data_IF_294325109601
#
_entry.id   IF_294325109601
#
_cell.length_a   1.000
_cell.length_b   1.000
_cell.length_c   1.000
_cell.angle_alpha   90.00
_cell.angle_beta   90.00
_cell.angle_gamma   90.00
#
_symmetry.space_group_name_H-M   'P 1'
#
loop_
_entity.id
_entity.type
_entity.pdbx_description
1 polymer ?
#
# COMPACT_ATOMS: atom_id res chain seq x y z
N UNK A 1 -51.81 32.93 9.71
CA UNK A 1 -51.40 33.14 8.22
C UNK A 1 -50.54 31.44 8.09
N UNK A 2 -51.17 30.45 7.28
CA UNK A 2 -50.25 29.50 6.65
C UNK A 2 -50.11 29.06 5.44
N UNK A 3 -49.22 29.43 4.93
CA UNK A 3 -48.96 29.36 3.43
C UNK A 3 -47.59 28.28 3.35
N UNK A 4 -47.60 27.10 2.74
CA UNK A 4 -47.19 25.94 2.08
C UNK A 4 -46.18 26.39 1.63
N UNK A 5 -44.60 26.27 2.08
CA UNK A 5 -43.54 25.78 1.99
C UNK A 5 -43.01 24.78 1.28
N UNK A 6 -44.15 23.46 1.10
CA UNK A 6 -43.30 22.13 1.15
C UNK A 6 -43.00 21.68 -0.72
N UNK A 7 -43.57 22.46 -1.70
CA UNK A 7 -43.63 22.36 -2.84
C UNK A 7 -42.45 22.60 -3.86
N UNK A 8 -41.63 23.54 -3.47
CA UNK A 8 -40.13 23.85 -4.30
C UNK A 8 -39.28 23.08 -3.81
N UNK A 9 -39.18 22.57 -2.86
CA UNK A 9 -38.17 21.41 -2.39
C UNK A 9 -38.07 20.13 -2.73
N UNK A 10 -39.20 19.63 -3.21
CA UNK A 10 -39.00 18.41 -3.64
C UNK A 10 -39.09 17.90 -4.63
N UNK A 11 -39.16 19.30 -5.93
CA UNK A 11 -38.84 19.07 -7.44
C UNK A 11 -37.06 19.26 -7.32
N UNK A 12 -36.27 19.71 -6.32
CA UNK A 12 -34.71 19.67 -6.60
C UNK A 12 -34.10 18.71 -6.16
N UNK A 13 -34.47 17.76 -5.01
CA UNK A 13 -34.79 16.60 -5.49
C UNK A 13 -34.79 15.31 -6.23
N UNK A 14 -35.36 15.25 -7.24
CA UNK A 14 -35.75 14.67 -8.29
C UNK A 14 -35.23 14.30 -9.50
N UNK A 15 -34.39 15.93 -9.67
CA UNK A 15 -33.35 16.61 -10.39
C UNK A 15 -32.03 16.20 -10.64
N UNK A 16 -31.84 15.71 -9.52
CA UNK A 16 -30.38 14.93 -9.16
C UNK A 16 -29.98 13.47 -9.15
N UNK A 17 -31.04 12.81 -9.51
CA UNK A 17 -30.94 11.38 -9.22
C UNK A 17 -30.39 11.01 -10.81
N UNK A 18 -30.78 11.56 -11.87
CA UNK A 18 -29.88 11.16 -13.27
C UNK A 18 -28.67 11.54 -13.56
N UNK A 19 -28.28 12.46 -12.84
CA UNK A 19 -26.83 12.94 -13.31
C UNK A 19 -26.24 12.08 -12.78
N UNK A 20 -26.53 11.50 -11.34
CA UNK A 20 -25.65 10.76 -10.19
C UNK A 20 -25.91 9.23 -10.41
N UNK A 21 -26.65 8.95 -11.65
CA UNK A 21 -26.34 7.33 -11.54
C UNK A 21 -26.00 6.74 -12.78
N UNK A 22 -24.56 7.17 -12.62
CA UNK A 22 -23.23 6.65 -13.44
C UNK A 22 -22.52 5.09 -12.39
N UNK A 23 -23.42 4.92 -11.40
CA UNK A 23 -22.68 3.80 -11.11
C UNK A 23 -23.29 1.80 -11.21
N UNK A 24 -24.60 2.22 -11.69
CA UNK A 24 -25.38 1.54 -12.59
C UNK A 24 -24.28 0.89 -13.86
N UNK A 25 -23.80 -0.10 -14.04
CA UNK A 25 -23.03 -0.87 -15.21
C UNK A 25 -24.48 -0.64 -16.08
N UNK A 26 -24.04 0.51 -17.32
CA UNK A 26 -24.84 0.34 -18.65
C UNK A 26 -24.11 -0.74 -19.48
N UNK A 27 -24.64 -1.81 -19.78
CA UNK A 27 -24.21 -2.63 -21.36
C UNK A 27 -23.74 -1.83 -22.06
N UNK A 28 -23.80 -1.14 -22.55
CA UNK A 28 -23.55 -0.34 -23.97
C UNK A 28 -22.61 1.14 -23.22
N UNK A 29 -22.20 0.85 -21.92
CA UNK A 29 -21.46 2.20 -21.61
C UNK A 29 -19.91 2.08 -22.41
N UNK A 30 -19.51 2.89 -22.77
CA UNK A 30 -18.02 3.25 -23.70
C UNK A 30 -17.00 3.58 -22.87
N UNK A 31 -15.70 3.33 -23.14
CA UNK A 31 -14.66 3.85 -22.28
C UNK A 31 -15.00 5.63 -22.80
N UNK A 32 -14.32 6.00 -21.28
CA UNK A 32 -14.13 7.76 -21.41
C UNK A 32 -13.02 8.21 -23.02
N UNK A 33 -13.79 9.01 -23.36
CA UNK A 33 -12.37 9.52 -24.40
C UNK A 33 -11.13 9.55 -23.91
N UNK A 34 -10.16 8.56 -24.44
CA UNK A 34 -8.51 8.88 -24.28
C UNK A 34 -8.47 7.06 -23.68
N UNK A 35 -9.37 6.37 -23.13
CA UNK A 35 -9.50 5.10 -22.46
C UNK A 35 -9.62 4.19 -23.16
N UNK A 36 -9.88 4.51 -24.71
CA UNK A 36 -10.37 3.50 -25.63
C UNK A 36 -9.53 2.20 -26.16
N UNK A 37 -8.37 2.12 -25.43
CA UNK A 37 -7.35 0.84 -25.40
C UNK A 37 -6.92 0.49 -24.41
N UNK A 38 -6.84 -0.82 -24.21
CA UNK A 38 -6.13 -1.45 -22.67
C UNK A 38 -5.56 -0.78 -22.42
N UNK A 39 -5.05 -0.55 -21.28
CA UNK A 39 -4.28 0.03 -20.32
C UNK A 39 -2.81 -0.97 -20.35
N UNK A 40 -2.10 -0.39 -20.46
CA UNK A 40 -0.49 -1.29 -20.07
C UNK A 40 -0.74 -1.79 -18.66
N UNK A 41 -0.41 -2.41 -18.69
CA UNK A 41 0.23 -3.64 -16.92
C UNK A 41 1.41 -2.62 -16.36
N UNK A 42 0.81 -2.85 -14.95
CA UNK A 42 2.08 -1.96 -14.20
C UNK A 42 3.32 -2.63 -14.54
N UNK A 43 3.57 -3.95 -14.55
CA UNK A 43 4.71 -4.52 -14.29
C UNK A 43 5.52 -4.01 -16.07
N UNK A 44 4.82 -3.59 -17.12
CA UNK A 44 5.20 -3.33 -18.32
C UNK A 44 5.42 -2.04 -18.80
N UNK A 45 4.72 -1.43 -17.87
CA UNK A 45 4.54 0.60 -18.25
C UNK A 45 5.60 0.96 -17.67
N UNK A 46 6.75 0.55 -17.22
CA UNK A 46 8.32 1.20 -17.21
C UNK A 46 8.35 2.36 -16.28
N UNK A 47 7.16 2.68 -15.38
CA UNK A 47 7.46 3.28 -14.59
C UNK A 47 8.49 3.50 -13.19
N UNK A 48 8.54 4.49 -12.57
CA UNK A 48 9.69 4.75 -11.92
C UNK A 48 9.11 4.12 -10.30
N UNK A 49 10.22 4.11 -9.42
CA UNK A 49 9.92 3.54 -8.29
C UNK A 49 8.68 4.15 -7.29
N UNK A 50 8.88 5.82 -7.47
CA UNK A 50 8.34 6.58 -6.72
C UNK A 50 6.88 6.53 -7.45
N UNK A 51 6.47 6.19 -8.59
CA UNK A 51 4.97 6.02 -9.16
C UNK A 51 4.70 4.87 -8.99
N UNK A 52 5.11 3.72 -9.13
CA UNK A 52 4.52 2.80 -8.52
C UNK A 52 4.52 2.87 -7.08
N UNK A 53 5.09 2.93 -6.18
CA UNK A 53 4.77 3.37 -4.69
C UNK A 53 3.47 3.96 -4.72
N UNK A 54 3.62 5.30 -5.52
CA UNK A 54 1.84 5.89 -5.27
C UNK A 54 0.92 5.09 -6.00
N UNK A 55 0.99 4.77 -6.70
CA UNK A 55 -0.09 3.12 -7.99
C UNK A 55 -0.49 2.63 -6.83
N UNK A 56 0.41 1.74 -6.13
CA UNK A 56 0.73 0.44 -5.45
C UNK A 56 0.00 0.21 -3.82
N UNK A 57 0.96 1.43 -3.26
CA UNK A 57 1.30 1.49 -1.84
C UNK A 57 1.02 2.92 -1.12
N UNK A 58 0.42 3.85 -1.69
CA UNK A 58 0.56 4.96 -0.95
C UNK A 58 -1.08 5.37 -0.74
N UNK A 59 -2.03 4.76 -1.40
CA UNK A 59 -3.29 4.28 -0.88
C UNK A 59 -3.70 4.30 0.60
N UNK A 60 -2.93 3.11 1.08
CA UNK A 60 -2.70 2.94 2.29
C UNK A 60 -1.78 3.33 3.30
N UNK A 61 -0.59 3.30 2.77
CA UNK A 61 0.66 4.14 3.66
C UNK A 61 0.99 5.58 3.76
N UNK A 62 0.07 6.18 3.14
CA UNK A 62 0.44 7.54 2.40
C UNK A 62 1.72 7.92 1.71
N UNK A 63 1.94 9.19 0.56
CA UNK A 63 2.87 9.32 -0.05
C UNK A 63 4.54 9.33 0.84
N UNK A 64 4.40 9.29 2.38
CA UNK A 64 5.84 9.61 2.90
C UNK A 64 6.21 8.01 3.85
N UNK A 65 4.81 7.34 3.96
CA UNK A 65 4.83 5.84 4.76
C UNK A 65 4.69 6.25 6.23
N UNK A 66 3.91 7.39 6.33
CA UNK A 66 3.32 7.57 7.44
C UNK A 66 2.58 6.62 8.21
N UNK A 67 1.65 6.18 7.47
CA UNK A 67 0.49 5.28 8.04
C UNK A 67 -1.17 5.64 8.54
N UNK A 68 -1.42 4.56 9.03
CA UNK A 68 -2.66 5.21 9.53
C UNK A 68 -3.34 4.39 10.34
N UNK A 69 -3.03 4.82 12.12
CA UNK A 69 -3.51 3.95 12.82
C UNK A 69 -4.88 3.58 12.87
N UNK A 70 -5.81 4.62 12.51
CA UNK A 70 -7.45 4.62 12.30
C UNK A 70 -7.68 3.94 11.20
N UNK A 71 -6.55 3.11 10.18
CA UNK A 71 -7.43 2.27 9.12
C UNK A 71 -6.28 0.78 9.30
N UNK A 72 -6.04 0.69 10.94
CA UNK A 72 -4.73 -0.33 10.67
C UNK A 72 -3.63 -0.26 9.66
N UNK A 73 -3.01 0.66 9.09
CA UNK A 73 -1.96 0.52 8.50
C UNK A 73 -0.69 1.07 9.75
N UNK A 74 0.11 0.26 9.44
CA UNK A 74 1.15 0.66 10.20
C UNK A 74 2.57 1.84 9.56
N UNK A 75 3.05 2.68 10.31
CA UNK A 75 4.11 3.66 10.00
C UNK A 75 5.34 2.76 9.15
N UNK A 76 5.84 2.66 8.34
CA UNK A 76 7.12 2.70 7.95
C UNK A 76 7.87 3.65 7.76
N UNK A 77 8.03 4.60 7.85
CA UNK A 77 8.49 6.13 7.93
C UNK A 77 9.45 5.98 9.13
N UNK A 78 11.04 5.63 9.32
CA UNK A 78 11.63 5.59 9.93
C UNK A 78 11.58 4.55 11.08
N UNK A 79 10.96 3.57 10.44
CA UNK A 79 10.57 2.07 11.21
C UNK A 79 11.06 0.50 10.35
N UNK A 80 10.60 0.84 9.27
CA UNK A 80 10.11 -0.30 8.28
C UNK A 80 12.12 -0.75 8.17
N UNK A 81 12.91 -0.50 8.50
CA UNK A 81 14.37 -0.86 8.42
C UNK A 81 14.78 -1.77 9.43
N UNK A 82 13.88 -1.78 10.45
CA UNK A 82 13.77 -2.81 11.83
C UNK A 82 13.56 -4.09 11.64
N UNK A 83 12.67 -4.70 10.36
CA UNK A 83 12.69 -5.84 10.04
C UNK A 83 13.71 -6.45 9.54
N UNK A 84 15.00 -6.13 9.09
CA UNK A 84 15.74 -6.24 8.51
C UNK A 84 16.74 -6.97 9.56
N UNK A 85 16.82 -6.61 11.24
CA UNK A 85 17.33 -6.93 12.29
C UNK A 85 17.50 -8.02 12.77
N UNK A 86 16.02 -8.72 12.23
CA UNK A 86 15.93 -10.18 13.18
C UNK A 86 15.48 -10.96 12.08
N UNK A 87 15.55 -12.27 12.57
CA UNK A 87 15.21 -13.57 11.75
C UNK A 87 13.41 -13.60 10.99
N UNK A 88 13.50 -13.39 9.87
CA UNK A 88 12.20 -13.48 9.36
C UNK A 88 11.89 -12.40 8.88
N UNK A 89 12.35 -11.37 8.97
CA UNK A 89 11.78 -10.05 9.07
C UNK A 89 12.38 -9.93 7.37
N UNK A 90 13.30 -10.29 6.79
CA UNK A 90 13.57 -9.83 5.94
C UNK A 90 12.48 -10.51 4.26
N UNK A 91 11.95 -12.03 4.99
CA UNK A 91 10.70 -12.34 4.22
C UNK A 91 9.74 -11.96 4.27
N UNK A 92 9.51 -11.77 5.55
CA UNK A 92 7.91 -11.04 6.05
C UNK A 92 7.90 -9.94 4.93
N UNK A 93 8.79 -8.58 4.76
CA UNK A 93 8.69 -7.72 4.04
C UNK A 93 8.22 -8.00 2.40
N UNK A 94 8.28 -9.21 1.65
CA UNK A 94 8.44 -9.63 0.40
C UNK A 94 6.75 -10.16 0.68
N UNK A 95 6.39 -10.94 1.77
CA UNK A 95 5.14 -11.54 2.11
C UNK A 95 4.06 -10.81 1.87
N UNK A 96 4.04 -9.38 2.73
CA UNK A 96 2.45 -8.88 3.09
C UNK A 96 2.00 -8.39 1.83
N UNK A 97 0.42 -8.43 2.08
CA UNK A 97 -0.60 -8.25 0.90
C UNK A 97 -0.02 -7.06 -0.12
N UNK A 98 0.46 -5.93 0.06
CA UNK A 98 1.00 -4.44 -0.52
C UNK A 98 2.20 -4.81 -1.20
N UNK A 99 3.01 -6.09 -1.31
CA UNK A 99 4.25 -6.49 -2.05
C UNK A 99 3.92 -7.79 -2.66
N UNK A 100 3.00 -9.01 -1.69
CA UNK A 100 3.11 -10.33 -2.49
C UNK A 100 2.16 -10.00 -3.66
N UNK A 101 1.06 -9.24 -3.17
CA UNK A 101 -0.13 -9.31 -4.06
C UNK A 101 -0.19 -7.87 -5.21
N UNK A 102 0.68 -7.22 -5.20
CA UNK A 102 0.98 -6.19 -6.08
C UNK A 102 1.55 -6.53 -7.41
N UNK A 103 0.79 -5.55 -8.26
CA UNK A 103 0.80 -5.72 -9.58
C UNK A 103 2.22 -5.50 -10.44
N UNK A 104 2.98 -5.47 -9.72
CA UNK A 104 5.01 -5.16 -9.46
C UNK A 104 5.26 -6.51 -10.06
N UNK A 105 6.07 -6.92 -11.48
CA UNK A 105 6.97 -7.81 -10.73
C UNK A 105 8.23 -8.30 -10.19
N UNK A 106 8.74 -9.33 -10.38
CA UNK A 106 9.42 -9.49 -8.92
C UNK A 106 10.87 -8.31 -9.21
N UNK A 107 11.23 -8.50 -10.22
CA UNK A 107 12.43 -7.45 -10.50
C UNK A 107 12.12 -6.17 -9.51
N UNK A 108 10.98 -5.36 -10.27
CA UNK A 108 10.50 -3.98 -9.96
C UNK A 108 9.78 -4.39 -8.34
N UNK A 109 9.57 -5.28 -7.80
CA UNK A 109 9.24 -5.67 -6.46
C UNK A 109 10.53 -5.62 -5.47
N UNK A 110 12.04 -6.07 -6.39
CA UNK A 110 13.40 -6.07 -5.44
C UNK A 110 13.09 -4.62 -5.45
N UNK A 111 13.22 -3.75 -6.48
CA UNK A 111 13.91 -2.02 -6.97
C UNK A 111 12.80 -1.50 -5.72
N UNK A 112 11.80 -1.60 -5.79
CA UNK A 112 11.01 -1.11 -4.42
C UNK A 112 10.93 -1.26 -3.34
N UNK A 113 11.27 -2.41 -3.01
CA UNK A 113 11.83 -2.61 -1.75
C UNK A 113 13.21 -2.19 -1.36
N UNK A 114 14.49 -2.29 -2.45
CA UNK A 114 15.60 -1.33 -2.55
C UNK A 114 15.14 0.18 -2.58
N UNK A 115 14.07 0.87 -2.79
CA UNK A 115 14.02 1.72 -2.86
C UNK A 115 13.44 2.50 -1.36
N UNK A 116 12.88 1.77 -0.77
CA UNK A 116 11.83 1.98 0.60
C UNK A 116 12.86 1.98 1.60
N UNK A 117 13.78 1.04 1.43
CA UNK A 117 14.64 0.86 2.28
C UNK A 117 15.95 1.55 2.45
N UNK A 118 16.01 2.73 1.52
CA UNK A 118 17.27 3.51 1.71
C UNK A 118 17.22 4.42 3.19
N UNK A 119 18.31 4.29 3.33
CA UNK A 119 18.51 5.40 4.40
C UNK A 119 18.09 6.92 4.13
N UNK A 120 18.47 7.15 3.30
CA UNK A 120 17.51 8.50 3.29
C UNK A 120 16.33 8.50 2.45
N UNK A 121 15.56 7.37 2.49
CA UNK A 121 14.33 6.67 1.93
C UNK A 121 13.47 6.40 3.29
N UNK A 122 11.86 5.59 3.33
CA UNK A 122 11.22 5.42 4.24
C UNK A 122 12.25 4.66 5.26
N UNK A 123 12.70 4.20 5.43
CA UNK A 123 13.72 3.06 6.78
C UNK A 123 14.56 4.06 7.53
N UNK A 124 15.43 5.16 6.26
CA UNK A 124 15.89 6.23 7.81
C UNK A 124 16.69 5.22 8.88
N UNK A 125 16.91 6.03 9.90
CA UNK A 125 17.96 5.89 10.97
C UNK A 125 17.49 3.86 11.46
N UNK A 126 16.28 3.91 10.77
CA UNK A 126 16.27 2.24 11.12
C UNK A 126 17.10 0.88 10.21
N UNK A 127 17.39 1.78 9.48
CA UNK A 127 18.52 0.61 8.71
C UNK A 127 19.96 0.08 9.17
N UNK A 128 19.75 -1.02 9.32
CA UNK A 128 20.91 -1.87 9.74
C UNK A 128 22.25 -0.89 8.80
N UNK A 129 23.68 -1.52 9.51
CA UNK A 129 25.05 -1.16 9.24
C UNK A 129 25.34 -1.40 7.87
N UNK A 130 25.11 -2.66 8.25
CA UNK A 130 25.51 -3.83 6.59
C UNK A 130 23.72 -3.91 6.38
N UNK A 131 23.55 -3.58 4.61
CA UNK A 131 22.67 -3.94 4.09
C UNK A 131 22.83 -4.82 2.99
N UNK A 132 22.08 -6.01 2.66
CA UNK A 132 22.03 -6.48 1.40
C UNK A 132 20.85 -6.17 0.66
N UNK A 133 21.24 -5.56 -0.91
CA UNK A 133 19.76 -5.57 -1.46
C UNK A 133 19.29 -6.98 -1.90
N UNK A 134 17.63 -6.94 -2.19
CA UNK A 134 16.66 -7.43 -2.90
C UNK A 134 17.03 -7.80 -3.93
N UNK A 135 17.12 -9.04 -4.49
CA UNK A 135 17.42 -9.56 -5.93
C UNK A 135 15.98 -10.15 -6.56
N UNK A 136 15.54 -10.09 -7.58
CA UNK A 136 14.65 -10.75 -8.41
C UNK A 136 14.27 -11.85 -7.63
N UNK A 137 15.62 -12.56 -8.14
CA UNK A 137 15.55 -14.39 -7.81
C UNK A 137 14.95 -14.66 -6.35
N UNK A 138 15.44 -13.64 -5.30
CA UNK A 138 15.10 -14.26 -4.28
C UNK A 138 13.72 -13.46 -3.84
N UNK A 139 13.15 -12.41 -4.51
CA UNK A 139 11.67 -12.17 -4.25
C UNK A 139 11.00 -13.24 -4.86
N UNK A 140 11.25 -13.60 -6.37
CA UNK A 140 10.37 -14.58 -6.63
C UNK A 140 10.64 -15.85 -5.30
N UNK A 141 11.41 -16.21 -5.08
CA UNK A 141 11.24 -17.21 -4.34
C UNK A 141 10.21 -17.47 -2.80
N UNK A 142 10.47 -16.37 -2.63
CA UNK A 142 10.22 -16.05 -1.42
C UNK A 142 8.28 -15.09 -1.45
N UNK A 143 7.90 -14.73 -3.04
CA UNK A 143 6.68 -13.70 -2.36
C UNK A 143 5.35 -14.79 -2.68
N UNK A 144 5.67 -15.86 -3.52
CA UNK A 144 4.55 -16.68 -3.80
C UNK A 144 3.95 -18.16 -2.35
N UNK A 145 5.14 -17.48 -1.34
CA UNK A 145 4.82 -18.42 -0.08
C UNK A 145 3.80 -17.65 0.65
N UNK A 146 2.66 -18.16 0.75
CA UNK A 146 1.16 -17.98 1.55
C UNK A 146 1.42 -17.73 2.93
N UNK A 147 1.50 -16.52 3.45
CA UNK A 147 1.25 -15.90 5.14
C UNK A 147 -0.34 -15.68 5.90
N UNK A 148 -0.53 -16.94 6.22
CA UNK A 148 -1.97 -17.87 6.13
C UNK A 148 -1.93 -16.63 7.29
N UNK A 149 -1.19 -16.06 8.43
CA UNK A 149 -1.32 -15.39 9.27
C UNK A 149 -0.53 -13.66 9.54
N UNK A 150 -0.74 -13.24 9.15
CA UNK A 150 -0.05 -12.06 8.87
C UNK A 150 -0.09 -10.96 10.40
N UNK A 151 -1.31 -11.14 11.06
CA UNK A 151 -0.68 -10.25 12.61
C UNK A 151 0.10 -11.15 13.56
N UNK A 152 0.04 -12.37 13.64
CA UNK A 152 0.58 -13.30 14.15
C UNK A 152 2.08 -13.41 14.41
N UNK A 153 2.23 -13.29 12.75
CA UNK A 153 3.82 -13.17 11.87
C UNK A 153 4.37 -12.24 12.13
N UNK A 154 3.83 -10.76 12.30
CA UNK A 154 3.99 -9.26 12.53
C UNK A 154 4.22 -9.46 14.09
N UNK A 155 3.80 -10.07 15.00
CA UNK A 155 3.60 -9.85 16.21
C UNK A 155 5.03 -10.65 16.92
N UNK A 156 5.16 -11.83 16.39
CA UNK A 156 6.56 -12.90 16.63
C UNK A 156 8.05 -11.67 16.40
N UNK A 157 7.55 -11.12 15.04
CA UNK A 157 9.03 -10.26 14.92
C UNK A 157 9.48 -9.27 15.82
N UNK A 158 7.91 -8.08 15.85
CA UNK A 158 8.29 -7.10 17.05
C UNK A 158 8.72 -8.01 18.57
N UNK A 159 8.27 -8.85 18.40
CA UNK A 159 8.87 -9.83 20.09
C UNK A 159 10.20 -9.66 20.09
N UNK A 160 10.71 -10.42 18.66
CA UNK A 160 12.25 -10.64 18.43
C UNK A 160 12.85 -9.13 18.50
N UNK A 161 12.23 -8.01 17.69
CA UNK A 161 12.61 -6.38 18.02
C UNK A 161 12.72 -6.67 19.40
N UNK A 162 11.89 -6.23 20.21
CA UNK A 162 11.65 -5.69 21.62
C UNK A 162 12.77 -6.68 22.33
N UNK A 163 13.22 -7.90 22.16
CA UNK A 163 14.32 -8.79 23.01
C UNK A 163 15.36 -8.07 22.84
N UNK A 164 15.64 -7.27 21.00
CA UNK A 164 16.98 -7.19 21.01
C UNK A 164 17.33 -5.35 21.26
N UNK A 165 16.12 -4.90 21.83
CA UNK A 165 16.29 -3.81 22.39
C UNK A 165 15.99 -2.55 21.73
N UNK A 166 15.40 -2.85 20.85
CA UNK A 166 14.47 -2.33 19.32
C UNK A 166 13.39 -1.65 19.92
N UNK A 167 13.16 -0.27 19.77
CA UNK A 167 11.60 0.45 20.00
C UNK A 167 11.25 0.40 19.25
N UNK A 168 9.80 0.24 19.38
CA UNK A 168 8.33 -0.12 18.18
C UNK A 168 7.71 0.89 18.04
N UNK A 169 8.16 1.63 17.03
CA UNK A 169 7.50 3.51 16.86
C UNK A 169 7.11 3.01 15.54
N UNK A 170 6.09 2.20 15.15
CA UNK A 170 5.48 1.83 14.22
C UNK A 170 4.24 2.32 14.08
N UNK A 171 3.52 2.90 15.31
CA UNK A 171 2.39 3.72 14.91
C UNK A 171 1.17 3.33 15.08
N UNK A 172 1.60 1.64 15.86
CA UNK A 172 0.16 1.23 16.25
C UNK A 172 0.19 0.98 18.10
N UNK A 173 1.29 1.00 18.45
CA UNK A 173 1.43 1.14 20.16
C UNK A 173 0.89 2.59 20.31
N UNK A 174 0.61 3.04 21.53
CA UNK A 174 0.38 4.49 22.13
C UNK A 174 1.55 4.87 22.66
#
# INVERSE_FOLDING_TARGET
MKRSLPTLALLCLLAASAAQARSIPDPHQKHAPGNEAPQTPIAEAGYSNATNYQLQCAGCHLSNGAGSKSNDVPRMLGFVGNFLKVEGGRQFLVRVPGMSMSALNDAQLADMLNWLLRRDGMAGNSMPASYQPYSAEEVAGIRHETMLNLPGTRAQLIARMRKQGIAIEDGMGD
#
